data_IF_675083060597
#
_entry.id   IF_675083060597
#
_cell.length_a   1.000
_cell.length_b   1.000
_cell.length_c   1.000
_cell.angle_alpha   90.00
_cell.angle_beta   90.00
_cell.angle_gamma   90.00
#
_symmetry.space_group_name_H-M   'P 1'
#
loop_
_entity.id
_entity.type
_entity.pdbx_description
1 polymer ?
#
# COMPACT_ATOMS: atom_id res chain seq x y z
N UNK A 1 16.05 -10.77 -7.50
CA UNK A 1 15.14 -9.45 -7.28
C UNK A 1 13.81 -10.24 -6.65
N UNK A 2 13.00 -10.94 -7.76
CA UNK A 2 11.72 -11.67 -7.55
C UNK A 2 12.30 -12.08 -5.92
N UNK A 3 11.55 -12.35 -5.27
CA UNK A 3 11.88 -13.00 -3.63
C UNK A 3 12.34 -12.13 -2.73
N UNK A 4 12.75 -10.64 -3.07
CA UNK A 4 13.10 -9.50 -2.35
C UNK A 4 11.79 -9.15 -0.98
N UNK A 5 12.48 -9.25 0.15
CA UNK A 5 11.46 -8.22 0.88
C UNK A 5 12.23 -7.36 1.40
N UNK A 6 10.88 -6.34 1.75
CA UNK A 6 11.35 -4.90 2.74
C UNK A 6 10.39 -4.85 3.85
N UNK A 7 10.56 -4.24 4.96
CA UNK A 7 9.71 -4.29 6.06
C UNK A 7 9.26 -2.47 6.15
N UNK A 8 8.65 -1.82 6.74
CA UNK A 8 8.38 -0.63 7.23
C UNK A 8 8.04 -0.87 8.45
N UNK A 9 7.92 -0.32 9.36
CA UNK A 9 7.42 -0.30 10.52
C UNK A 9 6.59 1.78 10.55
N UNK A 10 4.95 1.64 11.36
CA UNK A 10 4.76 3.15 11.21
C UNK A 10 5.95 3.90 12.41
N UNK A 11 5.73 4.98 12.15
CA UNK A 11 6.67 5.43 13.16
C UNK A 11 5.92 5.94 15.09
N UNK A 12 4.37 5.81 14.09
CA UNK A 12 3.09 6.69 15.41
C UNK A 12 2.13 4.96 15.32
N UNK A 13 1.54 4.71 16.28
CA UNK A 13 0.17 4.27 16.26
C UNK A 13 -1.09 4.89 15.90
N UNK A 14 -1.88 4.38 15.02
CA UNK A 14 -2.95 4.52 14.29
C UNK A 14 -4.02 5.36 15.40
N UNK A 15 -3.81 6.95 15.69
CA UNK A 15 -4.68 7.53 16.66
C UNK A 15 -6.58 7.14 15.82
N UNK A 16 -7.40 7.37 17.10
CA UNK A 16 -8.82 7.64 17.17
C UNK A 16 -8.93 9.33 16.28
N UNK A 17 -8.34 10.00 16.35
CA UNK A 17 -8.39 11.26 15.82
C UNK A 17 -7.67 11.51 14.19
N UNK A 18 -6.94 10.95 13.83
CA UNK A 18 -7.04 10.32 12.52
C UNK A 18 -7.47 9.60 11.72
N UNK A 19 -8.21 8.78 12.56
CA UNK A 19 -9.23 8.20 12.09
C UNK A 19 -10.42 8.86 11.51
N UNK A 20 -10.74 9.31 12.40
CA UNK A 20 -12.14 10.52 12.16
C UNK A 20 -11.28 11.48 11.01
N UNK A 21 -10.50 11.78 11.28
CA UNK A 21 -9.94 13.35 9.79
C UNK A 21 -10.24 12.85 8.43
N UNK A 22 -9.59 11.24 8.54
CA UNK A 22 -9.12 10.29 7.67
C UNK A 22 -10.94 10.29 6.69
N UNK A 23 -11.81 9.45 7.46
CA UNK A 23 -13.19 9.06 7.22
C UNK A 23 -13.61 10.81 6.67
N UNK A 24 -13.61 11.81 7.34
CA UNK A 24 -14.07 13.17 7.05
C UNK A 24 -13.65 13.54 5.76
N UNK A 25 -12.07 12.91 5.13
CA UNK A 25 -11.35 13.41 4.14
C UNK A 25 -11.96 12.57 2.81
N UNK A 26 -12.22 11.20 2.84
CA UNK A 26 -12.89 10.52 2.00
C UNK A 26 -14.75 10.09 1.90
N UNK A 27 -14.91 10.96 3.17
CA UNK A 27 -16.68 11.00 2.92
C UNK A 27 -17.32 9.81 3.00
N UNK A 28 -16.42 9.08 4.54
CA UNK A 28 -17.26 8.13 4.86
C UNK A 28 -17.82 8.25 6.19
N UNK A 29 -19.02 8.29 6.34
CA UNK A 29 -19.82 8.51 7.84
C UNK A 29 -20.26 7.52 8.97
N UNK A 30 -19.52 6.59 8.28
CA UNK A 30 -19.26 5.14 9.26
C UNK A 30 -19.24 5.93 10.45
N UNK A 31 -20.43 5.26 11.41
CA UNK A 31 -20.50 5.49 12.82
C UNK A 31 -19.67 4.97 13.40
N UNK A 32 -19.33 3.98 13.30
CA UNK A 32 -17.99 3.04 13.75
C UNK A 32 -17.02 3.72 14.24
N UNK A 33 -16.18 4.37 13.16
CA UNK A 33 -15.52 5.34 13.40
C UNK A 33 -15.51 6.42 14.12
N UNK A 34 -16.39 6.52 14.79
CA UNK A 34 -16.90 7.55 16.25
C UNK A 34 -17.22 6.44 17.29
N UNK A 35 -17.15 5.87 17.69
CA UNK A 35 -17.79 4.85 19.03
C UNK A 35 -16.45 5.31 19.69
N UNK A 36 -17.07 5.40 21.01
CA UNK A 36 -16.06 5.53 22.03
C UNK A 36 -15.66 3.81 22.46
N UNK A 37 -14.74 3.71 22.76
CA UNK A 37 -13.95 2.48 23.38
C UNK A 37 -14.13 1.30 22.81
N UNK A 38 -14.72 1.55 21.80
CA UNK A 38 -14.89 0.02 20.44
C UNK A 38 -14.59 0.79 19.13
N UNK A 39 -13.99 1.75 19.05
CA UNK A 39 -14.15 2.59 17.54
C UNK A 39 -12.91 1.56 16.58
N UNK A 40 -13.23 1.26 15.50
CA UNK A 40 -12.74 1.03 14.60
C UNK A 40 -12.10 2.02 13.41
N UNK A 41 -10.93 2.02 12.34
CA UNK A 41 -10.36 2.81 11.89
C UNK A 41 -11.23 2.17 10.51
N UNK A 42 -10.77 3.29 9.22
CA UNK A 42 -11.38 3.63 7.70
C UNK A 42 -10.41 2.45 7.53
N UNK A 43 -10.42 1.67 7.06
CA UNK A 43 -9.52 0.07 6.69
C UNK A 43 -8.07 0.75 5.15
N UNK A 44 -8.65 1.58 4.89
CA UNK A 44 -7.51 2.19 3.93
C UNK A 44 -6.50 3.35 4.68
N UNK A 45 -6.89 3.85 6.04
CA UNK A 45 -5.79 4.40 6.53
C UNK A 45 -4.71 4.03 6.99
N UNK A 46 -4.65 2.21 6.59
CA UNK A 46 -3.17 1.83 6.66
C UNK A 46 -2.18 2.27 6.35
N UNK A 47 -2.80 2.47 5.00
CA UNK A 47 -1.74 3.17 3.57
C UNK A 47 -0.75 4.18 4.27
N UNK A 48 -1.43 5.21 4.91
CA UNK A 48 -0.72 6.52 5.10
C UNK A 48 0.06 6.36 6.29
N UNK A 49 -0.20 4.90 6.99
CA UNK A 49 0.36 4.94 8.51
C UNK A 49 2.18 4.55 8.08
N UNK A 50 1.99 3.49 6.61
CA UNK A 50 3.09 3.12 5.99
C UNK A 50 4.43 3.96 4.82
N UNK A 51 3.38 5.06 4.76
CA UNK A 51 3.43 6.71 3.56
C UNK A 51 4.55 7.31 4.49
N UNK A 52 4.49 7.61 5.44
CA UNK A 52 5.51 8.49 6.41
C UNK A 52 6.60 7.33 6.47
N UNK A 53 7.57 7.57 5.55
CA UNK A 53 8.90 6.50 5.86
C UNK A 53 9.74 8.20 6.15
N UNK A 54 11.09 8.07 6.75
CA UNK A 54 12.07 8.98 7.09
C UNK A 54 12.59 8.88 5.68
N UNK A 55 12.23 8.53 4.61
CA UNK A 55 12.72 9.10 3.11
C UNK A 55 12.03 9.88 2.78
N UNK A 56 12.64 10.89 1.52
CA UNK A 56 12.23 11.84 0.93
C UNK A 56 11.26 11.69 -0.36
N UNK A 57 10.27 12.12 -0.30
CA UNK A 57 9.41 11.95 -1.72
C UNK A 57 10.19 11.61 -2.65
N UNK A 58 9.75 10.53 -3.72
CA UNK A 58 10.27 10.53 -5.12
C UNK A 58 10.38 12.34 -5.89
N UNK A 59 10.34 12.02 -7.17
CA UNK A 59 10.11 13.12 -8.01
C UNK A 59 8.68 13.85 -7.97
N UNK A 60 7.81 12.25 -8.08
CA UNK A 60 6.62 12.28 -8.34
C UNK A 60 5.31 12.50 -6.97
N UNK A 61 6.31 13.28 -6.17
CA UNK A 61 5.68 13.41 -4.70
C UNK A 61 5.63 12.28 -3.93
N UNK A 62 5.94 11.28 -4.41
CA UNK A 62 5.30 9.68 -3.54
C UNK A 62 6.51 9.47 -2.37
N UNK A 63 5.98 9.34 -1.40
CA UNK A 63 6.90 8.66 0.03
C UNK A 63 6.82 7.23 0.36
N UNK A 64 6.12 6.78 -0.15
CA UNK A 64 5.52 4.99 -0.44
C UNK A 64 6.06 4.23 -0.49
N UNK A 65 6.33 2.75 -0.44
CA UNK A 65 7.11 1.62 -1.02
C UNK A 65 7.24 1.97 -2.58
N UNK A 66 8.44 1.32 -3.08
CA UNK A 66 8.24 1.22 -4.38
C UNK A 66 10.09 0.08 -4.65
N UNK A 67 9.28 -0.61 -5.74
CA UNK A 67 10.78 -1.27 -5.96
C UNK A 67 11.83 -0.47 -6.72
N UNK A 68 12.95 -0.58 -6.92
CA UNK A 68 14.08 -0.41 -7.67
C UNK A 68 14.39 -0.47 -8.82
N UNK A 69 13.29 -0.17 -10.18
CA UNK A 69 12.82 -1.15 -11.20
C UNK A 69 13.25 0.00 -12.13
N UNK A 70 13.67 0.43 -12.77
CA UNK A 70 13.72 1.18 -13.82
C UNK A 70 13.28 0.30 -15.23
N UNK A 71 12.69 0.54 -16.05
CA UNK A 71 12.89 0.37 -17.75
C UNK A 71 12.84 1.24 -18.48
N UNK A 72 13.86 1.58 -19.23
CA UNK A 72 14.27 3.02 -20.00
C UNK A 72 12.79 2.81 -21.26
N UNK A 73 12.59 3.99 -21.40
CA UNK A 73 11.01 4.06 -22.45
C UNK A 73 9.96 3.40 -22.11
N UNK A 74 9.53 3.34 -20.98
CA UNK A 74 8.49 3.43 -20.02
C UNK A 74 7.91 3.72 -18.96
N UNK A 75 6.36 4.19 -19.19
CA UNK A 75 5.75 4.79 -17.79
C UNK A 75 5.62 3.62 -16.92
N UNK A 76 5.49 4.35 -15.81
CA UNK A 76 4.64 3.21 -14.89
C UNK A 76 3.04 3.33 -14.61
N UNK A 77 2.84 2.98 -14.61
CA UNK A 77 0.87 2.71 -14.30
C UNK A 77 0.67 1.75 -13.46
N UNK A 78 0.11 2.16 -12.28
CA UNK A 78 -0.50 1.09 -10.74
C UNK A 78 -1.84 0.33 -11.55
N UNK A 79 -1.40 -0.86 -11.83
CA UNK A 79 -2.55 -1.71 -12.51
C UNK A 79 -3.58 -2.08 -11.76
N UNK A 80 -2.96 -2.17 -10.23
CA UNK A 80 -4.01 -2.17 -9.24
C UNK A 80 -4.06 -3.02 -7.71
N UNK A 81 -4.97 -3.14 -7.18
CA UNK A 81 -4.61 -3.75 -5.83
C UNK A 81 -5.98 -4.48 -5.15
N UNK A 82 -5.06 -5.94 -4.66
CA UNK A 82 -6.11 -6.45 -4.12
C UNK A 82 -5.90 -6.62 -2.80
N UNK A 83 -7.03 -6.35 -1.50
CA UNK A 83 -7.01 -6.51 -0.75
C UNK A 83 -7.72 -7.88 -0.04
N UNK A 84 -7.35 -8.28 1.12
CA UNK A 84 -7.78 -9.47 1.81
C UNK A 84 -7.87 -8.90 3.62
N UNK A 85 -8.86 -8.59 3.96
CA UNK A 85 -8.63 -8.10 5.61
C UNK A 85 -8.84 -8.81 6.35
N UNK A 86 -8.54 -9.42 7.60
CA UNK A 86 -8.16 -10.74 8.14
C UNK A 86 -9.18 -9.96 9.84
N UNK A 87 -8.66 -8.62 10.14
CA UNK A 87 -9.66 -8.30 11.36
C UNK A 87 -9.70 -6.71 11.10
N UNK A 88 -10.31 -5.75 11.37
CA UNK A 88 -10.43 -4.48 11.79
C UNK A 88 -9.37 -3.83 11.93
N UNK A 89 -8.72 -2.57 11.62
CA UNK A 89 -8.08 -2.09 12.32
C UNK A 89 -8.58 -1.30 13.41
N UNK A 90 -7.61 -0.83 14.67
CA UNK A 90 -7.69 -0.48 15.68
C UNK A 90 -7.13 0.82 15.77
N UNK A 91 -7.80 2.35 16.61
CA UNK A 91 -6.87 2.89 17.45
C UNK A 91 -5.88 2.14 18.40
N UNK A 92 -4.65 2.73 17.91
CA UNK A 92 -3.22 1.86 19.31
C UNK A 92 -2.64 1.32 17.94
N UNK A 93 -3.37 0.45 17.09
CA UNK A 93 -2.33 -0.23 16.19
C UNK A 93 -1.39 0.48 15.61
N UNK A 94 -0.21 -0.27 16.16
CA UNK A 94 1.31 -0.37 15.24
C UNK A 94 1.31 -0.32 14.24
N UNK A 95 1.34 -0.09 12.85
CA UNK A 95 1.56 -1.22 11.74
C UNK A 95 2.76 -1.15 11.28
N UNK A 96 3.20 -2.79 11.16
CA UNK A 96 3.84 -3.12 10.05
C UNK A 96 3.52 -3.62 8.83
N UNK A 97 4.51 -2.92 7.61
CA UNK A 97 4.26 -3.33 6.29
C UNK A 97 5.21 -4.50 5.90
N UNK A 98 5.32 -5.56 5.13
CA UNK A 98 6.14 -6.30 5.03
C UNK A 98 5.77 -6.89 3.38
N UNK A 99 6.50 -5.92 2.57
CA UNK A 99 6.45 -6.21 1.42
C UNK A 99 6.83 -7.19 0.71
N UNK A 100 7.13 -8.04 -0.47
CA UNK A 100 7.66 -9.19 -1.08
C UNK A 100 7.22 -9.07 -2.50
N UNK A 101 8.79 -8.62 -3.41
CA UNK A 101 7.87 -8.88 -4.85
C UNK A 101 7.78 -10.44 -5.59
N UNK A 102 6.95 -10.67 -6.19
CA UNK A 102 6.72 -11.85 -6.41
C UNK A 102 6.99 -12.38 -7.82
N UNK A 103 6.80 -11.58 -8.22
CA UNK A 103 7.01 -11.80 -9.89
C UNK A 103 7.14 -10.26 -10.41
N UNK A 104 8.50 -10.46 -12.09
CA UNK A 104 8.50 -9.66 -13.05
C UNK A 104 8.38 -10.70 -14.14
N UNK A 105 7.36 -9.85 -15.13
CA UNK A 105 6.91 -11.21 -16.14
C UNK A 105 6.81 -9.79 -17.62
N UNK A 106 7.50 -10.06 -18.33
CA UNK A 106 6.89 -9.75 -19.99
C UNK A 106 5.52 -9.93 -19.98
N UNK A 107 5.00 -9.04 -20.71
CA UNK A 107 3.99 -9.54 -21.45
C UNK A 107 3.66 -8.10 -22.69
N UNK A 108 2.02 -8.42 -23.21
CA UNK A 108 1.76 -7.17 -24.24
C UNK A 108 0.98 -7.19 -24.28
N UNK A 109 0.51 -5.60 -24.43
CA UNK A 109 -0.82 -5.20 -24.69
C UNK A 109 -1.18 -5.49 -25.19
N UNK A 110 -3.09 -5.46 -25.06
CA UNK A 110 -3.74 -5.80 -26.13
C UNK A 110 -3.65 -4.63 -27.73
N UNK A 111 -3.20 -3.97 -27.73
CA UNK A 111 -2.86 -2.96 -28.41
C UNK A 111 -1.13 -3.72 -29.48
N UNK A 112 -0.40 -4.69 -28.79
CA UNK A 112 0.42 -5.32 -29.67
C UNK A 112 1.77 -4.53 -29.31
N UNK A 113 1.94 -3.52 -27.72
CA UNK A 113 2.96 -2.98 -27.37
C UNK A 113 3.39 -3.66 -25.81
N UNK A 114 4.92 -3.71 -25.84
CA UNK A 114 5.63 -4.35 -24.68
C UNK A 114 4.93 -3.63 -23.20
N UNK A 115 4.86 -4.92 -22.95
CA UNK A 115 4.95 -3.94 -21.16
C UNK A 115 5.61 -4.92 -19.70
N UNK A 116 6.02 -4.43 -19.42
CA UNK A 116 6.37 -5.81 -17.83
C UNK A 116 5.43 -5.35 -16.96
N UNK A 117 4.92 -6.73 -16.13
CA UNK A 117 3.89 -6.45 -15.64
C UNK A 117 5.19 -6.86 -13.96
N UNK A 118 4.61 -5.94 -12.71
CA UNK A 118 5.42 -6.33 -11.66
C UNK A 118 4.01 -6.85 -10.42
N UNK A 119 3.87 -7.73 -9.86
CA UNK A 119 3.63 -8.24 -8.84
C UNK A 119 3.80 -8.17 -7.06
N UNK A 120 3.61 -7.85 -6.66
CA UNK A 120 3.81 -7.67 -5.00
C UNK A 120 3.00 -8.20 -4.23
N UNK A 121 3.37 -8.28 -3.25
CA UNK A 121 2.74 -8.84 -1.82
C UNK A 121 2.84 -7.93 -0.72
N UNK A 122 1.90 -7.09 -0.10
CA UNK A 122 2.07 -6.88 1.32
C UNK A 122 1.40 -7.20 2.24
N UNK A 123 2.20 -7.65 3.75
CA UNK A 123 1.30 -8.22 4.41
C UNK A 123 1.93 -7.04 5.76
N UNK A 124 0.22 -6.60 5.99
CA UNK A 124 0.17 -6.01 7.56
C UNK A 124 -0.37 -6.59 8.68
N UNK A 125 0.90 -6.09 9.26
CA UNK A 125 0.46 -6.94 10.94
C UNK A 125 0.61 -5.64 11.97
N UNK A 126 0.57 -6.30 13.58
CA UNK A 126 0.46 -5.06 14.50
C UNK A 126 1.47 -5.38 14.90
N UNK A 127 2.05 -4.75 16.41
CA UNK A 127 3.16 -5.07 17.09
C UNK A 127 3.37 -6.41 17.48
N UNK A 128 2.24 -7.26 17.66
CA UNK A 128 2.00 -8.65 18.02
C UNK A 128 2.45 -9.61 17.20
N UNK A 129 2.66 -8.89 15.95
CA UNK A 129 2.43 -10.30 14.81
C UNK A 129 0.98 -10.54 14.19
N UNK A 130 0.33 -10.11 14.92
CA UNK A 130 -1.25 -10.33 14.12
C UNK A 130 -1.20 -9.67 12.50
N UNK A 131 -1.74 -10.58 11.78
CA UNK A 131 -2.10 -10.44 10.68
C UNK A 131 -3.59 -9.38 10.22
N UNK A 132 -3.24 -8.16 9.85
CA UNK A 132 -4.28 -7.30 9.97
C UNK A 132 -4.91 -7.28 8.08
N UNK A 133 -3.98 -7.19 7.69
CA UNK A 133 -4.20 -7.49 5.91
C UNK A 133 -3.50 -8.25 5.58
N UNK A 134 -3.90 -8.74 3.97
CA UNK A 134 -2.46 -8.57 2.98
C UNK A 134 -3.28 -8.00 1.50
N UNK A 135 -2.52 -7.28 0.87
CA UNK A 135 -2.15 -6.25 -0.47
C UNK A 135 -1.37 -7.36 -1.42
N UNK A 136 -2.64 -7.43 -2.26
CA UNK A 136 -1.67 -7.76 -3.57
C UNK A 136 -1.51 -6.78 -4.54
N UNK A 137 -0.28 -5.92 -5.35
CA UNK A 137 -0.42 -4.86 -5.92
C UNK A 137 0.29 -5.15 -7.32
N UNK A 138 -0.34 -4.63 -8.68
CA UNK A 138 0.41 -4.71 -9.59
C UNK A 138 0.49 -3.29 -10.28
N UNK A 139 1.83 -3.22 -10.90
CA UNK A 139 2.46 -2.41 -11.50
C UNK A 139 2.67 -2.59 -12.76
N UNK A 140 2.14 -1.86 -13.70
CA UNK A 140 2.57 -1.84 -14.86
C UNK A 140 3.48 -0.87 -16.08
N UNK A 141 4.66 -1.55 -16.23
CA UNK A 141 6.08 -0.11 -17.38
C UNK A 141 5.37 -0.69 -18.25
N UNK A 142 4.74 -0.02 -19.13
CA UNK A 142 3.74 0.34 -20.28
C UNK A 142 4.94 1.36 -21.28
N UNK A 143 5.24 0.57 -22.29
CA UNK A 143 6.34 1.28 -23.32
C UNK A 143 5.59 2.77 -23.96
N UNK A 144 6.31 3.68 -23.60
CA UNK A 144 5.80 4.83 -23.82
C UNK A 144 5.90 5.05 -25.72
N UNK A 145 5.10 5.37 -26.52
CA UNK A 145 5.22 5.36 -27.74
C UNK A 145 5.59 7.20 -28.62
N UNK A 146 6.44 7.30 -29.09
CA UNK A 146 7.31 8.03 -29.72
C UNK A 146 5.82 8.46 -30.52
#
# INVERSE_FOLDING_TARGET
MVGHEVTYRAPDAVSAASARYFAQAIGDNNPLYRREGDSIVPPTLIFETTQITDERPNADGYAGHSWPIEIPGTRLLRGGHRYRWHRDVRPDDVITSKWRLDAVEERTTSAGHPMVVVTSTCRYSDEQGGIIAENEETLLFVAVSK
#
